data_IF_329195775329
#
_entry.id   IF_329195775329
#
_cell.length_a   1.000
_cell.length_b   1.000
_cell.length_c   1.000
_cell.angle_alpha   90.00
_cell.angle_beta   90.00
_cell.angle_gamma   90.00
#
_symmetry.space_group_name_H-M   'P 1'
#
loop_
_entity.id
_entity.type
_entity.pdbx_description
1 polymer ?
#
# COMPACT_ATOMS: atom_id res chain seq x y z
N UNK A 1 20.46 1.38 -16.18
CA UNK A 1 19.54 1.47 -14.67
C UNK A 1 19.83 2.37 -13.37
N UNK A 2 19.41 3.63 -13.29
CA UNK A 2 20.00 4.28 -12.24
C UNK A 2 18.65 4.66 -10.91
N UNK A 3 20.01 5.06 -9.81
CA UNK A 3 19.16 4.84 -8.57
C UNK A 3 18.98 6.11 -8.08
N UNK A 4 18.37 6.61 -7.51
CA UNK A 4 18.55 8.42 -7.54
C UNK A 4 17.78 8.00 -5.54
N UNK A 5 17.93 8.82 -4.51
CA UNK A 5 17.04 8.75 -3.23
C UNK A 5 16.95 10.08 -3.65
N UNK A 6 15.49 10.50 -3.12
CA UNK A 6 15.31 11.78 -3.14
C UNK A 6 14.31 11.87 -1.57
N UNK A 7 14.46 13.05 -1.27
CA UNK A 7 13.79 13.72 -0.07
C UNK A 7 12.82 14.72 -0.43
N UNK A 8 11.26 14.02 0.09
CA UNK A 8 10.46 14.78 -0.51
C UNK A 8 9.70 15.53 0.36
N UNK A 9 9.45 16.41 0.44
CA UNK A 9 8.66 17.15 1.41
C UNK A 9 7.09 17.65 1.28
N UNK A 10 6.44 17.02 2.79
CA UNK A 10 5.15 16.92 2.09
C UNK A 10 4.27 18.79 2.54
N UNK A 11 3.30 18.52 2.55
CA UNK A 11 2.55 19.77 2.45
C UNK A 11 2.44 20.49 3.83
N UNK A 12 2.48 19.72 4.79
CA UNK A 12 2.05 19.39 6.22
C UNK A 12 3.87 19.36 7.33
N UNK A 13 5.06 19.32 6.13
CA UNK A 13 6.52 19.39 6.90
C UNK A 13 6.93 18.41 7.24
N UNK A 14 6.44 17.35 6.68
CA UNK A 14 7.51 15.68 6.80
C UNK A 14 8.41 16.15 6.04
N UNK A 15 9.51 15.33 5.92
CA UNK A 15 10.45 15.04 5.07
C UNK A 15 10.14 13.40 4.84
N UNK A 16 9.84 12.46 3.30
CA UNK A 16 9.60 11.10 3.10
C UNK A 16 10.84 10.88 2.10
N UNK A 17 11.22 9.59 2.79
CA UNK A 17 12.84 8.93 1.89
C UNK A 17 11.69 8.48 1.00
N UNK A 18 12.46 8.55 -0.45
CA UNK A 18 11.98 7.56 -1.48
C UNK A 18 12.72 7.52 -2.04
N UNK A 19 13.14 6.47 -3.11
CA UNK A 19 14.06 5.73 -4.12
C UNK A 19 13.19 6.12 -5.20
N UNK A 20 13.94 6.65 -6.19
CA UNK A 20 13.33 6.42 -7.97
C UNK A 20 14.48 5.79 -8.56
N UNK A 21 14.01 4.40 -9.13
CA UNK A 21 14.41 4.04 -10.31
C UNK A 21 14.24 4.12 -11.87
N UNK A 22 15.43 4.79 -12.82
CA UNK A 22 15.25 5.09 -13.98
C UNK A 22 15.47 4.20 -14.76
N UNK A 23 14.99 3.63 -15.96
CA UNK A 23 15.56 2.84 -17.24
C UNK A 23 17.01 3.45 -17.77
N UNK A 24 17.74 3.01 -18.41
CA UNK A 24 18.73 3.88 -19.14
C UNK A 24 18.25 4.05 -20.54
N UNK A 25 16.87 3.66 -20.87
CA UNK A 25 16.43 4.07 -22.38
C UNK A 25 15.33 4.49 -21.92
N UNK A 26 14.20 4.72 -23.45
CA UNK A 26 12.67 5.24 -23.69
C UNK A 26 11.98 4.95 -22.29
N UNK A 27 11.32 5.64 -21.58
CA UNK A 27 10.26 5.83 -20.61
C UNK A 27 8.94 4.76 -21.49
N UNK A 28 8.69 3.73 -20.65
CA UNK A 28 7.48 3.56 -21.05
C UNK A 28 6.19 4.07 -20.14
N UNK A 29 6.41 4.03 -18.82
CA UNK A 29 5.50 4.51 -18.06
C UNK A 29 6.26 4.79 -16.46
N UNK A 30 4.80 5.26 -15.56
CA UNK A 30 5.66 5.13 -14.07
C UNK A 30 5.02 4.77 -13.35
N UNK A 31 5.53 4.05 -12.41
CA UNK A 31 4.65 2.99 -11.18
C UNK A 31 5.11 3.47 -10.04
N UNK A 32 4.31 3.83 -9.02
CA UNK A 32 4.38 4.22 -7.55
C UNK A 32 4.09 2.99 -6.90
N UNK A 33 4.95 2.05 -5.47
CA UNK A 33 4.84 1.40 -5.20
C UNK A 33 4.75 1.60 -3.73
N UNK A 34 2.93 1.70 -3.32
CA UNK A 34 2.59 1.66 -1.75
C UNK A 34 2.63 0.52 -1.27
N UNK A 35 3.53 0.87 0.15
CA UNK A 35 4.08 -0.44 0.90
C UNK A 35 2.96 -0.41 1.78
N UNK A 36 3.49 -2.06 2.48
CA UNK A 36 2.23 -2.47 3.72
C UNK A 36 2.62 -1.81 4.78
N UNK A 37 1.80 -1.65 5.94
CA UNK A 37 1.82 -1.15 7.16
C UNK A 37 3.44 -1.98 7.74
N UNK A 38 4.24 -0.76 8.62
CA UNK A 38 5.31 -1.22 9.19
C UNK A 38 6.82 -2.08 7.74
N UNK A 39 6.45 -2.07 6.65
CA UNK A 39 7.01 -1.89 5.85
C UNK A 39 7.93 -1.02 5.40
N UNK A 40 9.21 -1.31 5.38
CA UNK A 40 10.56 -0.05 5.18
C UNK A 40 10.16 -0.29 3.08
N UNK A 41 10.39 0.67 2.27
CA UNK A 41 10.71 0.70 0.83
C UNK A 41 11.44 -0.31 0.26
N UNK A 42 12.69 -0.53 1.01
CA UNK A 42 13.63 -1.70 0.57
C UNK A 42 13.51 -2.84 0.13
N UNK A 43 12.27 -3.65 0.78
CA UNK A 43 11.18 -4.47 0.28
C UNK A 43 11.11 -4.65 -0.89
N UNK A 44 10.67 -3.69 -1.53
CA UNK A 44 10.19 -3.90 -2.94
C UNK A 44 10.98 -3.51 -3.89
N UNK A 45 12.47 -3.31 -3.83
CA UNK A 45 13.72 -3.05 -4.57
C UNK A 45 13.48 -3.97 -5.66
N UNK A 46 13.90 -5.45 -5.47
CA UNK A 46 14.09 -6.24 -6.33
C UNK A 46 12.63 -6.02 -7.45
N UNK A 47 11.56 -5.93 -7.35
CA UNK A 47 10.60 -5.65 -7.79
C UNK A 47 10.42 -4.62 -8.74
N UNK A 48 10.86 -3.79 -7.97
CA UNK A 48 10.98 -2.30 -8.69
C UNK A 48 12.22 -2.21 -10.02
N UNK A 49 13.28 -2.85 -9.81
CA UNK A 49 14.23 -2.72 -10.53
C UNK A 49 13.78 -3.77 -11.72
N UNK A 50 12.79 -5.39 -11.58
CA UNK A 50 12.25 -6.06 -12.45
C UNK A 50 11.27 -5.01 -13.44
N UNK A 51 10.55 -4.22 -13.23
CA UNK A 51 9.93 -3.00 -13.93
C UNK A 51 10.47 -1.94 -14.78
N UNK A 52 11.76 -1.62 -14.16
CA UNK A 52 12.88 -0.75 -14.82
C UNK A 52 13.36 -1.25 -16.15
N UNK A 53 13.65 -2.86 -15.66
CA UNK A 53 14.06 -3.31 -16.61
C UNK A 53 12.93 -3.40 -18.05
N UNK A 54 11.70 -3.76 -17.77
CA UNK A 54 10.78 -3.35 -18.20
C UNK A 54 10.18 -1.60 -18.74
N UNK A 55 11.22 -0.51 -18.72
CA UNK A 55 11.13 0.76 -19.23
C UNK A 55 10.65 1.27 -18.10
N UNK A 56 9.74 1.37 -16.97
CA UNK A 56 9.04 1.89 -15.99
C UNK A 56 9.40 2.70 -15.22
N UNK A 57 9.56 3.34 -15.05
CA UNK A 57 10.68 4.51 -14.09
C UNK A 57 9.77 4.15 -12.91
N UNK A 58 10.21 3.47 -11.68
CA UNK A 58 9.74 3.52 -10.46
C UNK A 58 10.03 4.46 -9.23
N UNK A 59 9.09 4.17 -8.21
CA UNK A 59 8.82 4.94 -7.17
C UNK A 59 8.54 4.17 -6.20
N UNK A 60 9.32 3.82 -5.25
CA UNK A 60 9.55 3.04 -3.78
C UNK A 60 9.53 4.35 -2.65
N UNK A 61 9.39 4.39 -1.26
CA UNK A 61 8.75 5.67 -0.44
C UNK A 61 8.70 4.94 0.80
N UNK A 62 9.33 5.39 2.08
CA UNK A 62 9.35 5.10 3.87
C UNK A 62 7.82 5.95 3.86
N UNK A 63 6.49 5.54 4.39
CA UNK A 63 5.67 6.64 4.80
C UNK A 63 6.26 6.76 6.19
N UNK A 64 5.47 8.58 6.52
CA UNK A 64 6.46 9.23 7.52
C UNK A 64 5.95 8.01 8.78
N UNK A 65 6.77 7.87 9.70
CA UNK A 65 7.14 7.47 10.83
C UNK A 65 7.32 5.75 10.38
N UNK A 66 8.06 5.35 9.38
CA UNK A 66 8.54 4.22 9.09
C UNK A 66 9.77 4.34 8.44
N UNK A 67 11.18 3.30 8.47
CA UNK A 67 12.37 3.13 7.69
C UNK A 67 13.05 4.21 7.84
N UNK A 68 13.30 4.94 6.78
CA UNK A 68 14.08 6.65 7.07
C UNK A 68 13.33 7.37 7.53
N UNK A 69 12.16 7.35 6.61
CA UNK A 69 10.84 8.76 7.31
C UNK A 69 10.85 8.51 8.44
N UNK A 70 11.07 7.57 9.24
CA UNK A 70 11.31 7.60 11.02
C UNK A 70 11.62 9.07 11.70
N UNK A 71 10.77 9.28 12.80
CA UNK A 71 10.81 10.70 13.28
C UNK A 71 11.32 10.30 14.63
N UNK A 72 12.32 10.67 15.33
CA UNK A 72 12.22 11.39 16.60
C UNK A 72 11.61 10.54 17.86
N UNK A 73 10.37 11.19 17.74
CA UNK A 73 8.92 11.68 18.71
C UNK A 73 8.28 10.45 18.31
N UNK A 74 8.32 9.25 18.48
CA UNK A 74 6.81 8.19 18.21
C UNK A 74 5.84 8.84 18.43
N UNK A 75 5.30 9.84 19.39
CA UNK A 75 4.18 9.85 20.49
C UNK A 75 3.56 11.09 19.61
N UNK A 76 4.53 11.50 18.75
CA UNK A 76 3.69 12.82 17.59
C UNK A 76 2.36 12.50 17.46
N UNK A 77 1.57 13.18 17.76
CA UNK A 77 0.26 13.12 17.41
C UNK A 77 0.01 13.33 15.73
N UNK A 78 0.50 14.45 14.92
CA UNK A 78 0.09 14.30 13.95
C UNK A 78 0.73 13.08 13.14
N UNK A 79 1.67 12.13 13.41
CA UNK A 79 1.50 11.11 12.96
C UNK A 79 0.05 9.93 13.09
N UNK A 80 -0.14 9.93 11.66
CA UNK A 80 -2.18 9.25 11.51
C UNK A 80 -1.72 8.27 10.31
N UNK A 81 -2.03 7.26 10.27
CA UNK A 81 -2.36 5.95 8.96
C UNK A 81 -2.95 6.94 7.87
N UNK A 82 -3.94 7.50 8.02
CA UNK A 82 -4.54 8.55 6.87
C UNK A 82 -3.29 9.77 6.25
N UNK A 83 -2.69 10.00 7.37
CA UNK A 83 -1.13 11.21 6.41
C UNK A 83 -0.88 10.20 5.48
N UNK A 84 -0.57 9.12 5.57
CA UNK A 84 0.07 8.19 4.22
C UNK A 84 -0.31 9.11 2.77
N UNK A 85 -1.43 8.70 2.64
CA UNK A 85 -2.24 8.76 1.55
C UNK A 85 -2.69 10.46 0.97
N UNK A 86 -3.13 11.20 2.68
CA UNK A 86 -2.93 12.56 2.55
C UNK A 86 -2.01 13.35 2.06
N UNK A 87 -1.44 12.94 2.34
CA UNK A 87 0.25 14.09 2.75
C UNK A 87 1.36 13.41 2.11
N UNK A 88 1.51 12.27 1.74
CA UNK A 88 2.85 11.47 2.20
C UNK A 88 2.68 11.00 0.40
N UNK A 89 1.63 10.43 -0.27
CA UNK A 89 1.37 9.80 -1.52
C UNK A 89 1.04 10.97 -2.48
N UNK A 90 0.38 11.58 -1.95
CA UNK A 90 0.48 13.46 -2.45
C UNK A 90 1.89 13.78 -2.70
N UNK A 91 2.82 14.00 -1.72
CA UNK A 91 4.62 14.20 -2.31
C UNK A 91 4.84 13.54 -3.26
N UNK A 92 4.22 12.35 -3.19
CA UNK A 92 5.21 11.65 -4.32
C UNK A 92 4.56 11.70 -5.97
N UNK A 93 3.17 11.99 -5.65
CA UNK A 93 2.68 12.60 -6.89
C UNK A 93 2.61 13.56 -7.76
N UNK A 94 3.16 14.83 -6.55
CA UNK A 94 3.51 15.96 -7.39
C UNK A 94 4.87 16.31 -7.46
N UNK A 95 6.02 15.38 -7.31
CA UNK A 95 7.00 14.97 -7.46
C UNK A 95 7.30 13.77 -8.96
N UNK A 96 6.20 12.66 -8.66
CA UNK A 96 6.35 12.32 -10.47
C UNK A 96 5.65 13.38 -11.32
N UNK A 97 4.67 13.99 -11.20
CA UNK A 97 3.96 14.83 -12.14
C UNK A 97 5.08 16.40 -12.09
N UNK A 98 6.01 16.64 -11.53
CA UNK A 98 7.03 17.78 -11.93
C UNK A 98 8.11 16.70 -12.48
N UNK A 99 8.52 15.90 -12.89
CA UNK A 99 9.37 15.30 -13.28
C UNK A 99 8.96 14.23 -14.65
N UNK A 100 7.55 13.96 -14.67
CA UNK A 100 7.75 12.87 -15.70
C UNK A 100 6.15 13.01 -15.79
N UNK A 101 5.47 14.12 -15.90
CA UNK A 101 4.20 14.34 -16.04
C UNK A 101 3.30 14.18 -17.29
N UNK A 102 4.50 13.68 -18.58
CA UNK A 102 3.97 13.11 -20.01
C UNK A 102 3.69 11.67 -20.00
N UNK A 103 4.46 11.39 -19.43
CA UNK A 103 4.06 9.53 -19.17
C UNK A 103 2.34 9.08 -18.04
N UNK A 104 2.06 7.95 -18.47
CA UNK A 104 1.02 7.33 -17.81
C UNK A 104 1.44 7.16 -16.45
N UNK A 105 1.04 7.36 -15.47
CA UNK A 105 1.04 6.78 -14.20
C UNK A 105 0.35 5.83 -13.04
N UNK A 106 1.31 4.43 -12.64
CA UNK A 106 0.24 3.46 -12.26
C UNK A 106 0.35 3.34 -11.24
N UNK A 107 -0.14 2.18 -10.21
CA UNK A 107 -0.16 2.19 -8.35
C UNK A 107 -0.16 1.00 -8.31
N UNK A 108 0.88 0.73 -7.54
CA UNK A 108 0.98 -0.98 -6.80
C UNK A 108 0.93 -0.73 -5.64
N UNK A 109 -0.41 -1.34 -5.12
CA UNK A 109 -0.56 -1.07 -3.38
C UNK A 109 -0.55 -2.53 -2.99
N UNK A 110 0.35 -2.45 -1.84
CA UNK A 110 0.53 -3.79 -0.83
C UNK A 110 -0.48 -3.63 0.17
N UNK A 111 -0.80 -4.52 0.79
CA UNK A 111 -1.58 -4.63 1.81
C UNK A 111 -2.25 -2.97 2.36
N UNK A 112 -1.93 -2.46 3.42
CA UNK A 112 -2.70 -0.56 3.33
C UNK A 112 -1.81 -0.20 2.61
N UNK A 113 -1.26 -0.26 1.14
CA UNK A 113 -0.98 0.08 0.43
C UNK A 113 -2.39 0.56 -0.63
N UNK A 114 -3.02 -0.32 -1.07
CA UNK A 114 -4.28 -0.18 -1.33
C UNK A 114 -5.49 0.86 -0.96
N UNK A 115 -4.91 0.79 0.62
CA UNK A 115 -6.19 1.83 1.09
C UNK A 115 -5.54 3.14 1.17
N UNK A 116 -4.50 3.59 1.34
CA UNK A 116 -3.76 4.87 1.23
C UNK A 116 -4.31 5.56 0.00
N UNK A 117 -4.46 4.51 -1.06
CA UNK A 117 -4.75 6.03 -2.53
C UNK A 117 -5.69 6.68 -1.76
N UNK A 118 -7.06 6.17 -1.27
CA UNK A 118 -8.52 6.59 -1.45
C UNK A 118 -8.25 8.04 0.24
N UNK A 119 -7.10 7.99 -0.02
CA UNK A 119 -6.86 9.70 1.21
C UNK A 119 -6.17 10.65 0.45
N UNK A 120 -5.59 9.94 -0.80
CA UNK A 120 -4.95 10.96 -1.60
C UNK A 120 -5.77 12.03 -2.73
N UNK A 121 -5.55 13.01 -2.34
CA UNK A 121 -6.66 14.08 -3.54
C UNK A 121 -6.08 14.19 -4.71
N UNK A 122 -5.27 13.66 -5.08
CA UNK A 122 -4.51 13.64 -6.38
C UNK A 122 -4.88 12.14 -6.92
N UNK A 123 -5.67 11.14 -6.45
CA UNK A 123 -5.44 10.19 -6.70
C UNK A 123 -6.20 9.91 -7.94
N UNK A 124 -6.93 10.46 -9.02
CA UNK A 124 -7.11 10.40 -10.48
C UNK A 124 -6.02 10.70 -11.31
N UNK A 125 -5.00 10.99 -10.69
CA UNK A 125 -3.47 10.93 -11.62
C UNK A 125 -3.15 9.51 -11.86
N UNK A 126 -3.15 8.26 -11.38
CA UNK A 126 -3.29 7.17 -11.39
C UNK A 126 -3.94 6.58 -12.64
N UNK A 127 -3.62 5.65 -14.16
CA UNK A 127 -3.92 5.22 -14.97
C UNK A 127 -5.01 3.46 -14.42
N UNK A 128 -4.18 2.93 -13.45
CA UNK A 128 -4.44 1.74 -13.09
C UNK A 128 -3.82 1.47 -11.79
N UNK A 129 -4.84 0.83 -10.82
CA UNK A 129 -4.15 0.61 -9.94
C UNK A 129 -3.77 -1.48 -9.59
N UNK A 130 -2.86 -1.15 -9.36
CA UNK A 130 -2.87 -3.06 -8.86
C UNK A 130 -2.89 -3.38 -7.29
N UNK A 131 -3.45 -4.26 -6.53
CA UNK A 131 -3.94 -3.96 -5.28
C UNK A 131 -3.18 -5.19 -4.64
N UNK A 132 -2.40 -5.40 -4.15
CA UNK A 132 -2.13 -6.85 -3.89
C UNK A 132 -2.22 -7.22 -2.31
N UNK A 133 -3.01 -8.14 -2.17
CA UNK A 133 -3.40 -8.41 -0.29
C UNK A 133 -3.96 -7.49 0.08
N UNK A 134 -4.55 -6.51 -0.28
CA UNK A 134 -4.76 -4.99 -0.03
C UNK A 134 -6.51 -5.59 0.51
N UNK A 135 -6.59 -5.21 1.97
CA UNK A 135 -8.14 -5.45 2.24
C UNK A 135 -8.54 -4.69 3.56
N UNK A 136 -9.85 -5.00 3.63
CA UNK A 136 -10.04 -4.19 5.10
C UNK A 136 -9.82 -4.76 6.39
N UNK A 137 -9.06 -3.97 7.28
CA UNK A 137 -8.77 -5.02 8.94
C UNK A 137 -9.58 -5.12 9.89
N UNK A 138 -11.24 -4.66 9.71
CA UNK A 138 -12.08 -4.69 10.31
C UNK A 138 -12.15 -6.67 10.37
N UNK A 139 -12.06 -7.00 12.18
CA UNK A 139 -11.94 -7.90 12.85
C UNK A 139 -12.93 -9.00 12.17
N UNK A 140 -14.01 -8.55 11.89
CA UNK A 140 -15.28 -8.94 11.59
C UNK A 140 -15.21 -10.14 10.27
N UNK A 141 -13.99 -9.60 9.66
CA UNK A 141 -13.65 -10.22 8.32
C UNK A 141 -13.05 -12.06 9.03
N UNK A 142 -12.87 -11.95 10.04
CA UNK A 142 -11.99 -13.52 9.99
C UNK A 142 -12.84 -14.58 10.76
N UNK A 143 -12.82 -15.54 10.43
CA UNK A 143 -13.93 -16.73 11.27
C UNK A 143 -13.09 -17.65 11.83
N UNK A 144 -13.16 -18.33 12.97
CA UNK A 144 -12.98 -19.27 14.23
C UNK A 144 -12.23 -18.28 14.88
N UNK A 145 -11.00 -19.69 15.20
CA UNK A 145 -9.74 -18.81 16.17
C UNK A 145 -9.08 -17.67 15.44
N UNK A 146 -9.08 -17.18 14.35
CA UNK A 146 -8.32 -15.73 14.04
C UNK A 146 -9.07 -14.65 14.19
N UNK A 147 -10.60 -15.35 14.23
CA UNK A 147 -11.56 -13.90 14.52
C UNK A 147 -11.10 -13.28 16.35
N UNK A 148 -10.73 -14.01 17.09
CA UNK A 148 -11.00 -14.19 18.39
C UNK A 148 -9.71 -13.66 18.23
N UNK A 149 -8.25 -13.75 17.73
CA UNK A 149 -7.22 -13.91 17.94
C UNK A 149 -6.96 -11.68 17.01
N UNK A 150 -7.28 -11.50 16.27
CA UNK A 150 -7.37 -9.99 15.69
C UNK A 150 -8.57 -9.34 16.59
N UNK A 151 -9.77 -9.93 16.88
CA UNK A 151 -10.62 -9.32 18.25
C UNK A 151 -9.25 -8.55 19.18
N UNK A 152 -8.84 -9.46 19.90
CA UNK A 152 -7.91 -9.37 20.82
C UNK A 152 -6.91 -8.68 20.41
N UNK A 153 -5.94 -8.44 19.33
CA UNK A 153 -5.13 -7.80 18.61
C UNK A 153 -5.69 -6.14 18.41
N UNK A 154 -6.92 -6.15 18.08
CA UNK A 154 -7.45 -4.44 18.23
C UNK A 154 -7.89 -3.89 19.20
N UNK A 155 -8.19 -4.95 19.89
CA UNK A 155 -8.91 -4.14 21.55
C UNK A 155 -8.02 -4.06 22.54
N UNK A 156 -6.81 -4.83 22.27
CA UNK A 156 -5.93 -4.82 23.54
C UNK A 156 -4.54 -4.62 23.23
N UNK A 157 -4.52 -5.66 22.22
CA UNK A 157 -2.90 -5.68 22.31
C UNK A 157 -2.12 -4.23 21.75
N UNK A 158 -2.59 -4.32 20.13
CA UNK A 158 -2.35 -2.55 20.11
C UNK A 158 -2.22 -1.53 20.76
N UNK A 159 -3.41 -1.44 20.92
CA UNK A 159 -3.85 -0.08 22.26
C UNK A 159 -2.62 0.10 23.10
N UNK A 160 -2.47 -1.21 23.68
CA UNK A 160 -1.85 -1.72 25.18
C UNK A 160 -0.29 -1.11 24.99
N UNK A 161 0.70 -2.01 23.92
CA UNK A 161 2.30 -1.59 23.28
C UNK A 161 2.26 -0.34 23.10
N UNK A 162 1.16 0.28 22.12
CA UNK A 162 1.30 1.76 21.59
C UNK A 162 1.30 2.46 22.38
N UNK A 163 0.60 2.64 23.92
CA UNK A 163 0.58 3.12 24.91
C UNK A 163 1.82 3.29 25.64
N UNK A 164 2.14 1.86 26.24
CA UNK A 164 3.35 1.73 27.14
C UNK A 164 4.43 2.04 26.74
N UNK A 165 4.82 1.73 24.92
CA UNK A 165 6.35 2.21 24.67
C UNK A 165 6.05 3.40 23.53
N UNK A 166 5.04 3.73 23.18
CA UNK A 166 5.32 4.88 22.48
C UNK A 166 5.26 4.45 21.10
N UNK A 167 4.68 3.14 20.78
CA UNK A 167 5.25 2.27 19.28
C UNK A 167 4.74 1.20 19.68
N UNK A 168 4.10 0.59 18.36
CA UNK A 168 4.06 -0.82 18.39
C UNK A 168 5.38 -1.23 18.22
N UNK A 169 6.19 -2.10 18.37
CA UNK A 169 7.40 -2.54 18.70
C UNK A 169 7.67 -3.76 17.24
N UNK A 170 8.54 -3.18 16.52
CA UNK A 170 8.72 -3.82 15.04
C UNK A 170 8.41 -5.46 15.09
N UNK A 171 8.89 -6.01 16.23
CA UNK A 171 8.97 -7.41 16.61
C UNK A 171 7.53 -8.32 16.28
N UNK A 172 6.65 -7.25 16.63
CA UNK A 172 4.94 -7.56 16.95
C UNK A 172 4.36 -7.79 15.57
N UNK A 173 5.15 -7.00 14.65
CA UNK A 173 4.89 -6.57 13.36
C UNK A 173 5.57 -7.25 12.20
N UNK A 174 6.92 -8.13 12.31
CA UNK A 174 7.55 -8.67 11.42
C UNK A 174 8.42 -7.79 10.43
N UNK A 175 8.49 -6.29 10.87
CA UNK A 175 9.05 -5.86 10.40
C UNK A 175 9.32 -3.93 10.70
N UNK A 176 9.36 -3.19 10.70
CA UNK A 176 9.46 -1.33 11.51
C UNK A 176 8.58 -1.63 12.57
N UNK A 177 9.13 -0.17 13.36
CA UNK A 177 7.62 -0.04 14.34
C UNK A 177 7.00 0.96 13.84
N UNK A 178 5.47 0.46 14.67
CA UNK A 178 4.86 1.37 14.30
C UNK A 178 4.52 2.67 15.25
N UNK A 179 4.64 3.54 14.92
CA UNK A 179 4.15 4.45 15.92
C UNK A 179 3.16 5.03 16.71
N UNK A 180 3.04 5.80 17.75
CA UNK A 180 1.87 5.10 18.74
C UNK A 180 0.51 5.96 18.21
N UNK A 181 0.61 6.91 17.44
CA UNK A 181 -0.50 7.56 17.00
C UNK A 181 -1.27 6.65 15.42
N UNK A 182 -0.55 6.36 14.75
CA UNK A 182 -0.58 5.77 13.85
C UNK A 182 -1.58 3.96 14.05
N UNK A 183 -0.33 3.46 14.64
CA UNK A 183 -0.98 2.24 15.49
C UNK A 183 -2.52 2.08 16.13
N UNK A 184 -2.76 3.19 17.13
CA UNK A 184 -4.03 3.33 17.91
C UNK A 184 -5.02 4.05 17.29
N UNK A 185 -4.63 4.80 15.44
CA UNK A 185 -5.88 5.05 14.64
C UNK A 185 -6.13 3.54 13.70
N UNK A 186 -5.23 2.73 13.85
CA UNK A 186 -5.02 1.69 13.02
C UNK A 186 -6.38 0.76 13.69
N UNK A 187 -5.83 0.30 14.93
CA UNK A 187 -6.96 -0.96 15.92
C UNK A 187 -7.88 0.50 16.11
N UNK A 188 -8.21 1.45 16.05
CA UNK A 188 -9.61 1.84 15.72
C UNK A 188 -10.32 1.53 14.44
N UNK A 189 -10.05 1.72 13.41
CA UNK A 189 -10.65 1.36 12.62
C UNK A 189 -10.47 -0.13 12.44
N UNK A 190 -9.82 -1.02 12.85
CA UNK A 190 -9.69 -2.25 12.70
C UNK A 190 -11.37 -3.14 13.42
N UNK A 191 -11.51 -1.86 14.84
CA UNK A 191 -12.66 -2.42 15.56
C UNK A 191 -14.06 -1.92 15.27
N UNK A 192 -14.31 -0.97 14.02
CA UNK A 192 -15.90 -0.56 13.39
C UNK A 192 -15.79 -1.49 12.05
N UNK A 193 -17.30 -1.81 12.12
CA UNK A 193 -17.28 -3.03 10.82
C UNK A 193 -17.64 -1.75 9.69
N UNK A 194 -17.65 -0.44 9.56
CA UNK A 194 -17.23 0.03 8.58
C UNK A 194 -15.82 0.79 7.89
N UNK A 195 -15.08 0.01 9.21
CA UNK A 195 -13.60 0.16 8.91
C UNK A 195 -12.77 1.79 8.92
N UNK A 196 -12.47 2.12 7.51
CA UNK A 196 -12.17 3.67 7.69
C UNK A 196 -12.93 4.57 7.99
N UNK A 197 -13.29 5.04 9.39
CA UNK A 197 -13.89 5.60 9.93
C UNK A 197 -13.20 6.99 10.38
N UNK A 198 -14.13 8.41 11.04
CA UNK A 198 -13.74 9.87 11.46
C UNK A 198 -13.34 9.41 13.35
N UNK A 199 -13.37 10.60 13.37
CA UNK A 199 -13.48 9.93 15.10
C UNK A 199 -15.04 9.97 15.67
N UNK A 200 -15.92 10.03 14.83
CA UNK A 200 -17.50 9.76 15.45
C UNK A 200 -17.65 8.81 14.49
N UNK A 201 -17.15 8.14 13.46
CA UNK A 201 -17.56 6.54 13.55
C UNK A 201 -17.95 6.89 12.47
N UNK A 202 -18.11 7.82 11.22
CA UNK A 202 -18.27 8.16 10.15
C UNK A 202 -17.96 7.44 9.02
N UNK A 203 -18.16 6.90 8.09
CA UNK A 203 -17.30 6.39 6.94
C UNK A 203 -16.69 7.69 6.37
N UNK A 204 -15.03 7.51 5.98
CA UNK A 204 -14.36 8.32 4.64
C UNK A 204 -14.32 7.60 3.78
N UNK A 205 -15.00 8.01 2.75
CA UNK A 205 -15.16 7.52 1.65
C UNK A 205 -14.93 8.56 0.45
N UNK A 206 -15.00 9.41 0.19
CA UNK A 206 -14.95 10.94 -0.75
C UNK A 206 -13.76 10.39 -1.63
N UNK A 207 -12.46 10.09 -0.86
CA UNK A 207 -11.16 9.87 -1.69
C UNK A 207 -10.92 8.88 -2.63
N UNK A 208 -11.86 7.85 -2.26
CA UNK A 208 -12.37 6.22 -2.62
C UNK A 208 -13.27 6.27 -3.98
N UNK A 209 -14.50 7.30 -3.59
CA UNK A 209 -14.94 7.42 -4.87
C UNK A 209 -14.67 8.48 -6.23
N UNK A 210 -12.82 9.04 -6.32
CA UNK A 210 -12.50 9.87 -6.80
C UNK A 210 -12.40 8.96 -7.75
N UNK A 211 -11.26 7.94 -7.17
CA UNK A 211 -10.51 6.67 -7.98
C UNK A 211 -11.81 6.01 -9.37
N UNK A 212 -11.40 6.55 -10.41
CA UNK A 212 -12.52 5.92 -11.58
C UNK A 212 -11.47 5.04 -12.65
N UNK A 213 -10.16 4.98 -12.53
CA UNK A 213 -9.24 3.72 -12.64
C UNK A 213 -9.81 2.82 -12.84
N UNK A 214 -9.18 1.34 -13.52
CA UNK A 214 -9.41 0.14 -13.65
C UNK A 214 -8.54 -0.43 -12.61
N UNK A 215 -8.94 -0.99 -11.82
CA UNK A 215 -8.06 -1.90 -10.32
C UNK A 215 -8.47 -3.18 -10.32
N UNK A 216 -7.29 -3.71 -10.37
CA UNK A 216 -6.86 -5.33 -9.64
C UNK A 216 -6.86 -5.65 -8.57
N UNK A 217 -7.66 -6.48 -7.50
CA UNK A 217 -7.22 -7.23 -6.42
C UNK A 217 -7.12 -8.42 -6.18
N UNK A 218 -5.93 -8.98 -5.75
CA UNK A 218 -5.22 -9.75 -5.87
C UNK A 218 -5.68 -10.62 -4.64
N UNK A 219 -6.59 -11.43 -3.92
CA UNK A 219 -7.00 -12.52 -3.20
C UNK A 219 -6.09 -13.60 -3.48
N UNK A 220 -5.04 -13.78 -2.47
CA UNK A 220 -3.80 -15.08 -2.37
C UNK A 220 -4.86 -15.94 -1.17
N UNK A 221 -4.83 -16.84 -1.94
CA UNK A 221 -5.72 -18.61 -1.33
C UNK A 221 -4.91 -18.74 0.14
N UNK A 222 -3.70 -18.69 0.31
CA UNK A 222 -2.93 -18.66 1.78
C UNK A 222 -2.60 -17.82 2.13
N UNK A 223 -3.50 -16.34 2.10
CA UNK A 223 -2.91 -15.36 3.01
C UNK A 223 -4.07 -15.17 3.84
N UNK A 224 -4.76 -16.56 4.40
CA UNK A 224 -6.19 -16.21 5.38
C UNK A 224 -5.45 -15.26 6.79
N UNK A 225 -4.08 -15.16 7.08
CA UNK A 225 -3.80 -14.60 8.30
C UNK A 225 -4.08 -13.28 8.17
N UNK A 226 -3.73 -12.45 7.32
CA UNK A 226 -3.48 -10.81 7.24
C UNK A 226 -4.92 -10.52 6.20
N UNK A 227 -5.00 -10.92 4.88
CA UNK A 227 -6.14 -10.80 4.10
C UNK A 227 -7.13 -11.75 3.48
N UNK A 228 -8.15 -11.94 4.42
CA UNK A 228 -9.41 -13.42 4.01
C UNK A 228 -9.84 -12.84 2.65
N UNK A 229 -10.43 -13.59 2.41
CA UNK A 229 -11.66 -13.15 1.08
C UNK A 229 -12.62 -11.70 1.28
N UNK A 230 -13.48 -12.22 2.53
CA UNK A 230 -14.22 -11.21 3.10
C UNK A 230 -13.42 -9.83 3.17
N UNK A 231 -12.50 -9.58 3.20
CA UNK A 231 -11.76 -8.56 3.67
C UNK A 231 -11.02 -7.88 2.50
N UNK A 232 -10.62 -8.46 1.48
CA UNK A 232 -10.44 -8.09 0.55
C UNK A 232 -11.50 -7.24 -0.38
N UNK A 233 -12.51 -7.89 -0.52
CA UNK A 233 -13.86 -7.88 -1.50
C UNK A 233 -14.07 -6.50 -0.38
N UNK A 234 -14.44 -6.31 0.54
CA UNK A 234 -14.94 -5.64 1.68
C UNK A 234 -14.26 -4.15 1.16
N UNK A 235 -12.62 -3.85 1.03
CA UNK A 235 -12.04 -3.10 0.57
C UNK A 235 -12.43 -2.87 -0.76
N UNK A 236 -12.05 -3.60 -1.89
CA UNK A 236 -12.79 -3.40 -2.87
C UNK A 236 -13.89 -2.44 -3.57
N UNK A 237 -14.67 -2.74 -2.54
CA UNK A 237 -16.15 -1.95 -2.58
C UNK A 237 -16.22 -0.79 -1.87
N UNK A 238 -15.01 -0.39 -1.36
CA UNK A 238 -15.21 1.41 -1.16
C UNK A 238 -14.86 2.10 -2.68
N UNK A 239 -14.20 1.74 -3.46
CA UNK A 239 -13.55 2.06 -4.83
C UNK A 239 -14.86 2.03 -5.91
N UNK A 240 -15.70 2.54 -5.45
CA UNK A 240 -17.34 2.62 -6.50
C UNK A 240 -17.81 2.81 -7.46
N UNK A 241 -16.26 3.58 -8.14
CA UNK A 241 -16.18 4.36 -9.29
C UNK A 241 -15.93 3.92 -9.75
N UNK A 242 -14.64 2.99 -9.53
CA UNK A 242 -12.91 2.26 -10.17
C UNK A 242 -14.13 1.18 -11.16
N UNK A 243 -13.20 0.23 -12.07
CA UNK A 243 -13.54 -0.84 -12.98
C UNK A 243 -12.92 -1.47 -12.33
N UNK A 244 -13.04 -2.82 -10.94
CA UNK A 244 -12.50 -3.21 -9.80
C UNK A 244 -12.93 -4.59 -10.23
N UNK A 245 -12.02 -5.07 -10.20
CA UNK A 245 -11.41 -6.80 -10.70
C UNK A 245 -11.16 -7.16 -9.13
N UNK A 246 -11.86 -8.17 -8.85
CA UNK A 246 -10.83 -8.91 -7.57
C UNK A 246 -10.80 -10.50 -8.14
N UNK A 247 -9.25 -10.89 -8.42
CA UNK A 247 -8.62 -11.82 -8.61
C UNK A 247 -8.39 -12.75 -7.71
N UNK A 248 -8.46 -14.13 -7.83
CA UNK A 248 -7.70 -15.27 -6.93
C UNK A 248 -6.95 -15.95 -7.45
N UNK A 249 -5.35 -15.69 -6.65
CA UNK A 249 -4.84 -16.18 -7.01
C UNK A 249 -4.32 -17.14 -6.16
N UNK A 250 -4.12 -18.40 -6.85
CA UNK A 250 -3.87 -20.10 -6.11
C UNK A 250 -2.07 -19.99 -6.01
N UNK A 251 -2.17 -20.17 -4.47
CA UNK A 251 -0.31 -20.80 -4.42
C UNK A 251 0.52 -21.44 -5.21
N UNK A 252 -1.00 -22.85 -5.20
CA UNK A 252 -0.56 -24.01 -5.94
C UNK A 252 0.00 -23.96 -7.57
N UNK A 253 -0.74 -23.63 -8.18
CA UNK A 253 -0.66 -22.74 -9.02
C UNK A 253 0.87 -21.92 -9.40
N UNK A 254 1.56 -21.65 -8.60
CA UNK A 254 2.13 -20.89 -8.42
C UNK A 254 3.65 -22.10 -7.79
N UNK A 255 3.20 -22.81 -7.83
CA UNK A 255 4.59 -23.75 -6.91
C UNK A 255 5.10 -23.57 -5.56
N UNK A 256 4.43 -22.66 -4.97
CA UNK A 256 5.27 -22.30 -3.60
C UNK A 256 4.42 -21.34 -2.90
N UNK A 257 4.34 -21.11 -1.57
CA UNK A 257 3.52 -20.47 -0.59
C UNK A 257 3.83 -19.24 -0.76
N UNK A 258 2.63 -18.27 -1.19
CA UNK A 258 2.83 -16.88 -1.51
C UNK A 258 2.56 -16.09 -0.28
N UNK A 259 1.51 -16.22 0.33
CA UNK A 259 1.23 -16.05 1.38
C UNK A 259 1.09 -14.21 1.43
N UNK A 260 1.02 -13.06 2.37
CA UNK A 260 1.12 -11.77 2.56
C UNK A 260 1.78 -10.95 1.87
N UNK A 261 3.19 -11.57 2.00
CA UNK A 261 4.63 -11.00 1.47
C UNK A 261 5.18 -11.38 0.18
N UNK A 262 5.16 -12.70 -0.03
CA UNK A 262 5.39 -13.42 -0.80
C UNK A 262 5.60 -12.82 -2.23
N UNK A 263 4.35 -12.02 -2.86
CA UNK A 263 4.42 -11.36 -3.69
C UNK A 263 5.53 -10.78 -4.69
N UNK A 264 6.39 -10.26 -3.64
CA UNK A 264 7.32 -9.35 -4.08
C UNK A 264 8.86 -9.96 -3.76
N UNK A 265 9.18 -11.14 -3.38
CA UNK A 265 10.18 -11.95 -3.34
C UNK A 265 10.42 -12.49 -5.22
N UNK A 266 11.43 -12.03 -5.58
CA UNK A 266 11.83 -12.74 -6.67
C UNK A 266 11.73 -13.86 -7.10
N UNK A 267 11.50 -14.88 -6.16
CA UNK A 267 10.97 -16.16 -6.73
C UNK A 267 9.58 -16.38 -7.44
N UNK A 268 8.57 -15.31 -7.50
CA UNK A 268 7.62 -15.22 -8.42
C UNK A 268 8.26 -13.86 -9.27
N UNK A 269 9.45 -13.91 -10.24
CA UNK A 269 9.51 -12.98 -10.63
C UNK A 269 8.81 -13.22 -12.20
N UNK A 270 8.36 -14.69 -12.87
CA UNK A 270 8.45 -15.48 -13.71
C UNK A 270 6.77 -15.45 -13.82
N UNK A 271 6.02 -14.79 -13.19
CA UNK A 271 4.66 -15.66 -12.56
C UNK A 271 4.05 -14.43 -12.04
N UNK A 272 3.94 -14.34 -10.99
CA UNK A 272 3.05 -12.76 -10.62
C UNK A 272 3.13 -11.88 -10.78
N UNK A 273 4.64 -11.61 -11.25
CA UNK A 273 5.44 -10.13 -11.38
C UNK A 273 4.86 -9.83 -13.16
N UNK A 274 4.98 -10.78 -13.71
CA UNK A 274 4.80 -10.44 -15.07
C UNK A 274 3.04 -10.54 -15.45
N UNK A 275 2.15 -11.15 -14.32
CA UNK A 275 0.98 -10.39 -13.95
C UNK A 275 0.47 -9.11 -13.50
N UNK A 276 1.33 -8.46 -12.96
CA UNK A 276 1.58 -7.38 -12.50
C UNK A 276 1.92 -6.61 -14.14
N UNK A 277 2.82 -6.50 -14.52
CA UNK A 277 3.80 -6.02 -15.90
C UNK A 277 2.57 -6.38 -17.22
N UNK A 278 1.84 -6.91 -16.92
CA UNK A 278 0.90 -6.92 -18.36
C UNK A 278 -0.26 -6.64 -18.19
N UNK A 279 -0.86 -6.45 -16.60
CA UNK A 279 -1.86 -5.28 -16.60
C UNK A 279 -1.20 -3.73 -16.52
N UNK A 280 -0.08 -3.15 -16.20
CA UNK A 280 0.16 -2.21 -16.60
C UNK A 280 0.42 -1.82 -17.97
N UNK A 281 0.79 -2.71 -18.45
CA UNK A 281 1.29 -2.83 -20.26
C UNK A 281 -0.38 -2.62 -20.98
N UNK A 282 -1.33 -3.18 -20.43
CA UNK A 282 -2.61 -2.88 -20.62
C UNK A 282 -3.34 -1.76 -20.48
N UNK A 283 -3.10 -1.00 -19.71
CA UNK A 283 -3.62 0.60 -19.29
C UNK A 283 -2.05 1.76 -19.49
N UNK A 284 -1.67 1.14 -20.39
CA UNK A 284 -0.24 2.20 -20.25
C UNK A 284 -0.52 2.61 -21.78
N UNK A 285 -1.10 4.06 -22.41
CA UNK A 285 -1.56 4.58 -23.85
C UNK A 285 -0.21 5.04 -24.56
N UNK A 286 1.10 4.91 -24.13
CA UNK A 286 2.12 5.10 -24.86
C UNK A 286 2.91 3.70 -25.51
N UNK A 287 1.87 2.15 -24.99
CA UNK A 287 2.19 1.19 -25.78
C UNK A 287 1.64 0.88 -27.17
N UNK A 288 0.61 1.28 -27.24
CA UNK A 288 -0.07 1.74 -28.38
C UNK A 288 0.08 1.95 -29.78
N UNK A 289 1.24 2.10 -29.96
CA UNK A 289 1.64 2.08 -31.38
C UNK A 289 2.89 1.55 -31.76
#
# INVERSE_FOLDING_TARGET
MFKEEVILKTKDGFDIFSSVFTPDGMLKGGVVVNSATAVGQGYYEKFAQFLVEQGYVVITYDYRGIGRSAVSNSRNKRLKMRAWGKYDLEAVIDWAKSQHGEIDWHCVGHSVGGQILGFAKSNDFFKSVYCVSSQSGYWGHWEGFKKARIFVMWFAVVPLLATLFGKVPGIFLGGESLPESIAKQWAYWGRNPQYIVDKQGVPIRDGFHRVSCSMKFLQIDDDYEFAPPKSVQALAGFYQQADVQVVKVSSEEHGSKIGHFGFFRSKHQHGLWLDALGWLDLHNASVST
#
